data_IF_679301162318
#
_entry.id   IF_679301162318
#
_cell.length_a   1.000
_cell.length_b   1.000
_cell.length_c   1.000
_cell.angle_alpha   90.00
_cell.angle_beta   90.00
_cell.angle_gamma   90.00
#
_symmetry.space_group_name_H-M   'P 1'
#
loop_
_entity.id
_entity.type
_entity.pdbx_description
1 polymer ?
#
# COMPACT_ATOMS: atom_id res chain seq x y z
N UNK A 1 -40.19 -39.67 12.29
CA UNK A 1 -38.93 -38.78 12.19
C UNK A 1 -39.79 -37.66 12.19
N UNK A 2 -39.53 -36.74 13.49
CA UNK A 2 -40.38 -35.71 14.35
C UNK A 2 -39.75 -34.69 13.01
N UNK A 3 -40.79 -33.85 12.62
CA UNK A 3 -40.52 -32.61 11.89
C UNK A 3 -39.36 -31.25 12.49
N UNK A 4 -39.88 -31.44 14.36
CA UNK A 4 -39.15 -30.64 14.81
C UNK A 4 -37.26 -30.69 14.84
N UNK A 5 -37.14 -32.07 14.48
CA UNK A 5 -35.62 -32.39 14.46
C UNK A 5 -35.25 -31.90 13.28
N UNK A 6 -35.97 -32.24 11.72
CA UNK A 6 -35.36 -31.67 10.63
C UNK A 6 -35.29 -30.19 10.34
N UNK A 7 -36.26 -29.12 10.97
CA UNK A 7 -36.35 -27.58 11.10
C UNK A 7 -35.06 -27.20 12.10
N UNK A 8 -34.78 -27.96 13.35
CA UNK A 8 -33.43 -27.84 14.37
C UNK A 8 -32.86 -28.23 13.37
N UNK A 9 -32.14 -28.81 12.62
CA UNK A 9 -30.80 -29.73 11.69
C UNK A 9 -30.72 -28.50 10.68
N UNK A 10 -31.84 -27.47 9.94
CA UNK A 10 -31.98 -26.95 9.30
C UNK A 10 -31.48 -25.46 9.94
N UNK A 11 -31.97 -25.06 10.59
CA UNK A 11 -31.41 -24.05 11.83
C UNK A 11 -30.24 -23.91 11.88
N UNK A 12 -29.17 -25.04 12.52
CA UNK A 12 -28.09 -25.08 12.94
C UNK A 12 -27.10 -25.06 11.42
N UNK A 13 -27.31 -25.24 10.77
CA UNK A 13 -26.77 -24.80 9.19
C UNK A 13 -26.67 -23.60 8.76
N UNK A 14 -27.86 -23.20 9.10
CA UNK A 14 -27.77 -21.94 8.94
C UNK A 14 -27.01 -20.87 9.56
N UNK A 15 -27.13 -21.35 10.81
CA UNK A 15 -26.50 -20.37 11.66
C UNK A 15 -24.90 -21.05 11.37
N UNK A 16 -24.12 -21.91 11.07
CA UNK A 16 -22.87 -22.33 10.98
C UNK A 16 -22.42 -20.95 9.87
N UNK A 17 -23.10 -21.24 8.31
CA UNK A 17 -23.26 -20.51 7.30
C UNK A 17 -23.23 -19.39 7.87
N UNK A 18 -23.90 -18.57 8.20
CA UNK A 18 -23.71 -16.89 8.75
C UNK A 18 -23.14 -16.90 9.74
N UNK A 19 -22.16 -17.44 10.35
CA UNK A 19 -20.93 -17.22 11.47
C UNK A 19 -19.48 -18.00 10.35
N UNK A 20 -19.80 -18.29 9.37
CA UNK A 20 -18.85 -18.63 8.42
C UNK A 20 -17.96 -17.36 7.27
N UNK A 21 -19.95 -17.08 7.02
CA UNK A 21 -20.03 -16.04 5.89
C UNK A 21 -19.48 -14.54 6.90
N UNK A 22 -19.76 -14.21 8.11
CA UNK A 22 -19.38 -13.20 8.93
C UNK A 22 -17.80 -12.86 8.79
N UNK A 23 -17.12 -14.31 9.30
CA UNK A 23 -15.66 -14.47 9.93
C UNK A 23 -15.18 -14.17 8.20
N UNK A 24 -15.75 -15.01 7.38
CA UNK A 24 -15.26 -14.48 6.19
C UNK A 24 -14.87 -13.07 5.46
N UNK A 25 -16.13 -12.37 5.87
CA UNK A 25 -16.50 -10.89 5.45
C UNK A 25 -15.18 -9.93 6.45
N UNK A 26 -15.24 -10.22 7.53
CA UNK A 26 -13.88 -9.91 8.40
C UNK A 26 -12.54 -10.07 7.66
N UNK A 27 -12.19 -11.23 7.44
CA UNK A 27 -11.07 -11.16 7.02
C UNK A 27 -10.60 -10.51 5.68
N UNK A 28 -11.66 -10.88 5.10
CA UNK A 28 -11.91 -10.40 3.28
C UNK A 28 -11.59 -8.63 3.42
N UNK A 29 -12.68 -8.22 4.06
CA UNK A 29 -11.94 -6.86 4.93
C UNK A 29 -11.32 -6.28 5.35
N UNK A 30 -9.97 -7.04 6.13
CA UNK A 30 -9.32 -7.02 6.16
C UNK A 30 -7.93 -7.16 5.35
N UNK A 31 -7.86 -7.58 4.61
CA UNK A 31 -6.88 -8.26 3.38
C UNK A 31 -7.24 -7.35 2.30
N UNK A 32 -8.01 -7.20 2.09
CA UNK A 32 -8.94 -5.82 0.31
C UNK A 32 -9.11 -4.76 1.24
N UNK A 33 -9.00 -3.82 2.19
CA UNK A 33 -9.14 -2.60 2.72
C UNK A 33 -7.90 -2.33 3.05
N UNK A 34 -6.47 -3.19 3.18
CA UNK A 34 -5.10 -2.78 3.55
C UNK A 34 -4.56 -2.10 1.80
N UNK A 35 -4.77 -3.20 0.77
CA UNK A 35 -4.48 -3.13 -0.30
C UNK A 35 -4.99 -2.19 -1.39
N UNK A 36 -6.45 -2.01 -0.84
CA UNK A 36 -7.29 -0.44 -1.28
C UNK A 36 -6.55 0.54 -0.58
N UNK A 37 -6.76 0.14 0.61
CA UNK A 37 -6.24 1.62 1.43
C UNK A 37 -4.70 2.33 0.63
N UNK A 38 -4.06 1.39 0.38
CA UNK A 38 -2.58 1.66 -0.26
C UNK A 38 -2.90 2.12 -2.12
N UNK A 39 -3.86 1.73 -2.53
CA UNK A 39 -4.18 2.31 -3.87
C UNK A 39 -5.03 3.24 -4.05
N UNK A 40 -5.61 3.77 -2.58
CA UNK A 40 -6.20 4.76 -2.23
C UNK A 40 -5.57 5.90 -1.74
N UNK A 41 -4.26 5.54 -1.32
CA UNK A 41 -3.28 6.34 -0.98
C UNK A 41 -2.21 6.75 -2.03
N UNK A 42 -2.31 6.09 -2.78
CA UNK A 42 -1.32 6.68 -4.12
C UNK A 42 -2.39 7.53 -5.09
N UNK A 43 -3.66 6.78 -4.94
CA UNK A 43 -4.78 7.89 -6.22
C UNK A 43 -5.73 8.65 -5.29
N UNK A 44 -5.81 8.65 -4.00
CA UNK A 44 -6.41 9.70 -3.46
C UNK A 44 -6.27 10.94 -3.10
N UNK A 45 -4.43 11.90 -3.61
CA UNK A 45 -4.08 12.70 -3.80
C UNK A 45 -5.20 13.68 -3.63
N UNK A 46 -5.85 13.68 -4.66
CA UNK A 46 -7.04 14.37 -5.32
C UNK A 46 -8.28 14.89 -4.53
N UNK A 47 -8.66 13.31 -4.35
CA UNK A 47 -9.53 13.27 -3.12
C UNK A 47 -9.40 13.70 -1.67
N UNK A 48 -8.48 13.52 -1.47
CA UNK A 48 -7.84 14.22 0.05
C UNK A 48 -7.79 15.41 -0.01
N UNK A 49 -6.96 16.16 -1.38
CA UNK A 49 -6.91 17.48 -1.18
C UNK A 49 -8.30 18.44 -1.20
N UNK A 50 -9.65 18.02 -1.70
CA UNK A 50 -10.54 18.30 -1.92
C UNK A 50 -11.79 18.02 -0.61
N UNK A 51 -11.26 16.76 0.17
CA UNK A 51 -11.95 16.80 1.19
C UNK A 51 -11.12 17.63 2.16
N UNK A 52 -9.57 18.13 2.17
CA UNK A 52 -9.50 18.93 2.88
C UNK A 52 -9.69 20.67 2.27
N UNK A 53 -9.25 21.15 1.02
CA UNK A 53 -10.32 22.01 0.50
C UNK A 53 -11.75 22.68 1.15
N UNK A 54 -12.49 21.30 0.64
CA UNK A 54 -14.00 21.63 1.40
C UNK A 54 -14.33 22.17 3.00
N UNK A 55 -13.33 21.56 3.85
CA UNK A 55 -13.25 21.78 5.33
C UNK A 55 -12.44 23.07 5.51
N UNK A 56 -11.68 23.48 4.66
CA UNK A 56 -10.93 24.71 4.69
C UNK A 56 -12.02 25.84 4.53
N UNK A 57 -12.45 25.72 3.08
CA UNK A 57 -13.72 26.37 2.85
C UNK A 57 -15.21 26.49 3.83
N UNK A 58 -15.04 25.82 4.26
CA UNK A 58 -16.11 25.68 5.46
C UNK A 58 -15.85 26.21 6.64
N UNK A 59 -14.72 26.38 7.01
CA UNK A 59 -14.18 26.45 7.94
C UNK A 59 -13.63 28.28 8.48
N UNK A 60 -12.95 28.23 7.19
CA UNK A 60 -12.81 29.64 7.27
C UNK A 60 -13.66 30.77 6.50
N UNK A 61 -14.88 30.00 6.27
CA UNK A 61 -15.63 30.66 5.25
C UNK A 61 -14.97 32.00 4.34
N UNK A 62 -14.48 30.91 3.17
CA UNK A 62 -13.27 31.34 2.55
C UNK A 62 -14.60 31.80 0.76
N UNK A 63 -14.23 33.17 0.46
CA UNK A 63 -14.88 33.51 -0.89
C UNK A 63 -14.79 32.50 -1.89
N UNK A 64 -15.32 32.35 -3.11
CA UNK A 64 -15.09 31.59 -3.81
C UNK A 64 -13.88 31.89 -4.52
N UNK A 65 -13.18 33.27 -4.70
CA UNK A 65 -11.83 33.64 -5.23
C UNK A 65 -10.92 33.09 -4.50
N UNK A 66 -10.89 33.38 -2.96
CA UNK A 66 -10.08 33.06 -2.34
C UNK A 66 -9.97 30.97 -2.58
N UNK A 67 -10.67 30.25 -2.00
CA UNK A 67 -11.13 28.83 -2.37
C UNK A 67 -10.45 28.52 -3.83
N UNK A 68 -10.58 29.29 -5.12
CA UNK A 68 -9.83 29.11 -5.91
C UNK A 68 -7.94 29.13 -5.99
N UNK A 69 -7.71 30.27 -4.89
CA UNK A 69 -6.29 30.08 -4.81
C UNK A 69 -5.81 29.12 -3.77
N UNK A 70 -6.84 28.49 -2.79
CA UNK A 70 -6.21 27.53 -1.81
C UNK A 70 -6.30 25.80 -2.70
N UNK A 71 -7.16 25.99 -3.60
CA UNK A 71 -7.32 24.72 -4.39
C UNK A 71 -5.55 24.67 -5.14
N UNK A 72 -5.46 25.60 -5.91
CA UNK A 72 -4.13 25.77 -6.27
C UNK A 72 -3.17 25.51 -6.01
N UNK A 73 -2.99 26.11 -4.42
CA UNK A 73 -1.74 25.84 -3.53
C UNK A 73 -1.57 24.51 -3.06
N UNK A 74 -2.74 23.50 -2.66
CA UNK A 74 -3.13 22.43 -1.56
C UNK A 74 -2.91 21.25 -3.00
N UNK A 75 -3.36 21.50 -4.53
CA UNK A 75 -2.76 20.67 -5.49
C UNK A 75 -1.34 20.95 -5.70
N UNK A 76 -0.71 21.79 -5.90
CA UNK A 76 0.83 22.38 -5.98
C UNK A 76 1.73 21.55 -4.92
N UNK A 77 1.17 21.80 -3.81
CA UNK A 77 1.74 21.44 -2.40
C UNK A 77 1.83 19.42 -2.66
N UNK A 78 0.61 18.85 -2.98
CA UNK A 78 0.48 17.31 -3.35
C UNK A 78 1.26 16.59 -4.21
N UNK A 79 1.67 17.84 -5.41
CA UNK A 79 2.31 17.10 -6.45
C UNK A 79 3.95 17.40 -5.88
N UNK A 80 4.14 18.06 -5.46
CA UNK A 80 5.65 18.11 -4.74
C UNK A 80 5.77 17.36 -3.73
N UNK A 81 5.26 16.88 -2.89
CA UNK A 81 5.40 15.23 -1.84
C UNK A 81 4.93 14.77 -3.00
N UNK A 82 4.22 14.00 -3.94
CA UNK A 82 4.40 13.03 -5.16
C UNK A 82 5.55 13.22 -5.24
N UNK A 83 6.20 13.89 -5.99
CA UNK A 83 7.10 13.32 -6.15
C UNK A 83 8.64 13.20 -5.35
N UNK A 84 8.67 13.45 -4.22
CA UNK A 84 9.55 13.29 -2.96
C UNK A 84 8.80 11.97 -2.79
N UNK A 85 8.15 11.63 -2.55
CA UNK A 85 7.52 10.35 -2.16
C UNK A 85 8.29 9.49 -3.56
N UNK A 86 8.09 9.57 -4.60
CA UNK A 86 8.20 8.94 -5.68
C UNK A 86 9.93 8.45 -6.38
N UNK A 87 10.37 9.36 -5.44
CA UNK A 87 11.89 9.67 -5.55
C UNK A 87 12.61 8.59 -4.37
N UNK A 88 11.92 8.75 -3.47
CA UNK A 88 12.35 8.23 -2.59
C UNK A 88 11.95 6.83 -1.96
N UNK A 89 10.62 7.11 -2.30
CA UNK A 89 10.12 5.44 -1.89
C UNK A 89 10.80 3.90 -2.71
N UNK A 90 11.16 4.00 -4.09
CA UNK A 90 12.54 3.19 -4.42
C UNK A 90 13.77 2.48 -3.30
N UNK A 91 14.73 3.90 -3.00
CA UNK A 91 15.23 3.80 -1.85
C UNK A 91 15.20 2.98 -0.77
N UNK A 92 13.83 3.50 -0.17
CA UNK A 92 12.93 2.60 1.21
C UNK A 92 12.78 1.37 1.02
N UNK A 93 12.25 0.92 -0.04
CA UNK A 93 11.94 -0.50 -0.32
C UNK A 93 13.78 -1.02 -0.89
N UNK A 94 14.34 -0.81 -1.54
CA UNK A 94 15.73 -1.70 -1.34
C UNK A 94 16.50 -1.59 -0.08
N UNK A 95 16.22 -0.97 0.80
CA UNK A 95 16.89 -0.66 2.03
C UNK A 95 15.78 -1.80 3.24
N UNK A 96 14.42 -1.86 3.07
CA UNK A 96 13.68 -2.72 3.62
C UNK A 96 14.29 -4.36 3.33
N UNK A 97 14.15 -4.37 1.62
CA UNK A 97 14.32 -5.54 1.01
C UNK A 97 16.09 -6.41 1.33
N UNK A 98 16.54 -5.50 1.34
CA UNK A 98 18.54 -6.18 1.79
C UNK A 98 17.91 -6.13 3.32
N UNK A 99 17.76 -5.46 4.35
CA UNK A 99 17.00 -6.00 5.75
C UNK A 99 16.58 -7.57 5.89
N UNK A 100 15.58 -7.60 5.14
CA UNK A 100 14.72 -8.94 5.16
C UNK A 100 15.27 -10.47 4.61
N UNK A 101 16.26 -10.04 3.73
CA UNK A 101 17.72 -10.60 2.55
C UNK A 101 18.48 -11.13 4.17
N UNK A 102 18.95 -10.05 4.48
CA UNK A 102 19.83 -10.28 5.68
C UNK A 102 19.13 -11.17 7.06
N UNK A 103 18.15 -10.85 7.19
CA UNK A 103 17.10 -10.97 8.57
C UNK A 103 17.06 -13.12 8.06
N UNK A 104 16.15 -13.48 6.86
CA UNK A 104 16.44 -14.64 6.72
C UNK A 104 17.86 -15.08 6.77
N UNK A 105 18.90 -14.64 6.18
CA UNK A 105 20.33 -15.47 6.30
C UNK A 105 20.84 -16.00 8.32
N UNK A 106 19.98 -15.45 8.22
CA UNK A 106 20.27 -15.72 10.05
C UNK A 106 19.34 -16.50 10.93
N UNK A 107 18.08 -16.71 10.11
CA UNK A 107 16.87 -17.68 10.57
C UNK A 107 17.38 -18.68 10.50
N UNK A 108 16.42 -19.95 10.99
CA UNK A 108 15.95 -20.88 10.55
C UNK A 108 15.10 -21.00 10.14
N UNK A 109 14.50 -22.22 9.17
CA UNK A 109 13.33 -22.03 8.31
C UNK A 109 12.38 -22.22 9.28
N UNK A 110 12.50 -22.86 10.66
CA UNK A 110 10.89 -22.54 11.45
C UNK A 110 10.13 -21.07 11.71
N UNK A 111 11.92 -20.35 12.30
CA UNK A 111 11.68 -18.85 11.99
C UNK A 111 11.39 -17.81 11.11
N UNK A 112 11.43 -18.53 10.11
CA UNK A 112 11.55 -17.31 8.45
C UNK A 112 10.10 -17.98 8.56
N UNK A 113 9.35 -19.13 8.66
CA UNK A 113 7.52 -18.99 8.36
C UNK A 113 6.74 -18.04 9.51
N UNK A 114 7.36 -18.12 10.92
CA UNK A 114 6.85 -17.36 11.73
C UNK A 114 6.85 -16.17 11.69
N UNK A 115 7.93 -15.64 10.92
CA UNK A 115 8.65 -14.32 10.31
C UNK A 115 7.17 -13.67 9.51
N UNK A 116 6.96 -14.62 8.05
CA UNK A 116 6.17 -14.42 7.23
C UNK A 116 4.54 -14.51 7.73
N UNK A 117 3.91 -15.59 8.95
CA UNK A 117 2.81 -15.26 9.36
C UNK A 117 2.45 -14.53 10.14
N UNK A 118 3.74 -13.91 10.61
CA UNK A 118 3.17 -12.82 11.88
C UNK A 118 3.65 -11.09 11.08
N UNK A 119 4.63 -11.39 10.42
CA UNK A 119 4.81 -9.76 10.01
C UNK A 119 4.56 -9.53 8.32
N UNK A 120 4.52 -10.77 7.50
CA UNK A 120 4.45 -10.65 6.42
C UNK A 120 3.33 -9.29 5.56
N UNK A 121 2.35 -8.67 6.74
CA UNK A 121 1.94 -7.67 6.10
C UNK A 121 1.87 -6.00 6.63
N UNK A 122 3.75 -6.29 7.49
CA UNK A 122 4.17 -5.17 7.69
C UNK A 122 4.48 -4.43 6.29
N UNK A 123 4.50 -2.80 6.66
CA UNK A 123 4.76 -2.63 5.09
C UNK A 123 6.59 -2.63 4.97
N UNK A 124 7.36 -2.77 5.24
CA UNK A 124 8.73 -3.28 4.97
C UNK A 124 9.34 -4.41 4.87
N UNK A 125 8.51 -5.79 4.84
CA UNK A 125 8.33 -7.19 4.94
C UNK A 125 6.73 -7.37 3.74
N UNK A 126 6.01 -6.53 3.17
CA UNK A 126 5.51 -6.62 1.47
C UNK A 126 6.39 -6.75 0.78
N UNK A 127 6.41 -8.04 -0.40
CA UNK A 127 6.69 -7.90 -1.52
C UNK A 127 6.41 -6.51 -2.50
N UNK A 128 7.07 -6.36 -3.43
CA UNK A 128 7.43 -5.39 -4.54
C UNK A 128 5.80 -5.43 -4.98
N UNK A 129 4.78 -4.65 -5.45
CA UNK A 129 3.73 -4.76 -6.14
C UNK A 129 4.05 -5.35 -7.13
N UNK A 130 3.38 -6.11 -8.20
CA UNK A 130 3.46 -6.87 -9.08
C UNK A 130 3.98 -5.52 -9.96
N UNK A 131 4.68 -5.44 -11.20
CA UNK A 131 4.76 -4.66 -12.27
C UNK A 131 3.52 -5.00 -13.25
N UNK A 132 2.85 -3.20 -13.65
CA UNK A 132 1.92 -3.06 -13.93
C UNK A 132 1.67 -3.99 -15.32
N UNK A 133 0.49 -4.76 -15.41
CA UNK A 133 0.38 -5.34 -16.79
C UNK A 133 0.82 -4.71 -18.42
N UNK A 134 1.95 -5.35 -18.60
CA UNK A 134 2.36 -4.52 -19.74
C UNK A 134 0.63 -4.39 -20.55
N UNK A 135 0.82 -2.57 -20.76
CA UNK A 135 0.39 -2.03 -21.45
C UNK A 135 0.43 -2.61 -22.60
N UNK A 136 -0.03 -3.45 -23.88
CA UNK A 136 0.37 -3.63 -25.04
C UNK A 136 -0.09 -2.03 -25.67
N UNK A 137 0.87 -1.20 -26.27
CA UNK A 137 0.18 0.13 -27.11
C UNK A 137 0.40 1.47 -26.02
N UNK A 138 1.03 1.10 -24.66
CA UNK A 138 1.87 3.11 -24.10
C UNK A 138 2.65 3.94 -25.26
N UNK A 139 2.81 4.82 -25.38
CA UNK A 139 3.90 5.60 -25.97
C UNK A 139 5.45 4.86 -25.50
N UNK A 140 5.94 3.74 -26.34
CA UNK A 140 7.41 3.60 -26.19
C UNK A 140 8.31 4.50 -25.41
N UNK A 141 8.44 4.93 -24.08
CA UNK A 141 9.45 5.37 -23.27
C UNK A 141 10.33 5.54 -24.47
N UNK A 142 11.43 7.05 -24.07
CA UNK A 142 12.12 6.53 -25.27
C UNK A 142 13.64 5.86 -25.05
N UNK A 143 13.35 4.69 -25.85
CA UNK A 143 14.60 3.88 -26.26
C UNK A 143 15.86 4.93 -26.40
N UNK A 144 16.52 4.48 -25.88
CA UNK A 144 18.15 4.80 -25.91
C UNK A 144 18.07 6.28 -25.01
N UNK A 145 18.69 5.97 -24.01
CA UNK A 145 19.96 7.18 -23.21
C UNK A 145 21.28 6.17 -23.27
N UNK A 146 22.42 6.82 -23.55
CA UNK A 146 23.32 6.42 -23.66
C UNK A 146 24.60 6.16 -22.60
N UNK A 147 24.90 5.05 -22.30
CA UNK A 147 25.66 4.16 -21.52
C UNK A 147 25.89 5.17 -20.31
N UNK A 148 25.06 4.41 -19.12
CA UNK A 148 25.54 4.99 -17.95
C UNK A 148 26.80 4.30 -16.96
N UNK A 149 28.20 5.18 -17.07
CA UNK A 149 29.06 4.27 -16.70
C UNK A 149 28.69 3.92 -15.00
N UNK A 150 29.46 3.35 -14.73
CA UNK A 150 29.59 2.72 -12.78
C UNK A 150 28.60 3.67 -12.07
N UNK A 151 28.30 2.17 -11.53
CA UNK A 151 27.40 1.87 -10.16
C UNK A 151 28.08 2.73 -9.36
N UNK A 152 27.70 3.40 -8.02
CA UNK A 152 28.46 3.99 -7.14
C UNK A 152 28.84 2.48 -6.41
N UNK A 153 30.53 2.76 -6.04
CA UNK A 153 31.24 1.86 -5.81
C UNK A 153 30.60 0.88 -3.96
N UNK A 154 30.98 -0.26 -3.99
CA UNK A 154 30.52 -0.68 -2.94
C UNK A 154 31.27 0.02 -1.67
N UNK A 155 30.54 0.51 -0.57
CA UNK A 155 31.01 0.70 0.46
C UNK A 155 31.87 -0.12 1.05
N UNK A 156 33.28 0.06 1.29
CA UNK A 156 34.41 0.24 1.79
C UNK A 156 34.40 -0.24 3.43
N UNK A 157 35.45 -0.54 3.49
CA UNK A 157 34.80 -0.33 5.33
C UNK A 157 35.46 1.26 5.95
N UNK A 158 34.77 1.88 6.67
CA UNK A 158 35.24 3.31 7.51
C UNK A 158 36.38 2.91 8.22
N UNK A 159 37.38 4.48 7.71
CA UNK A 159 38.33 4.15 9.18
C UNK A 159 37.98 5.15 9.96
N UNK A 160 38.67 4.22 11.02
CA UNK A 160 38.72 4.39 12.62
C UNK A 160 38.95 5.80 12.97
N UNK A 161 38.50 6.44 13.89
CA UNK A 161 38.53 7.37 14.71
C UNK A 161 38.20 7.35 15.92
#
# INVERSE_FOLDING_TARGET
MNKGKMWAGLLVVFVLGGVIGALSDRIYYQHKVISRLERIRMDKGPFMAELMITRLAETLELSEEQKQKVQSLIEENFNRIHEVFTETHPRLEKISQETVARLNGVLTPDQQKKLVEKFGNWPFMRPPPPPPPFRKGGPRGPEGGPDRPDGPPPFGPRPDK
#
